data_IF_441004997562
#
_entry.id   IF_441004997562
#
_cell.length_a   1.000
_cell.length_b   1.000
_cell.length_c   1.000
_cell.angle_alpha   90.00
_cell.angle_beta   90.00
_cell.angle_gamma   90.00
#
_symmetry.space_group_name_H-M   'P 1'
#
loop_
_entity.id
_entity.type
_entity.pdbx_description
1 polymer ?
#
# COMPACT_ATOMS: atom_id res chain seq x y z
N UNK A 1 -7.25 -0.42 10.99
CA UNK A 1 -5.54 -0.93 11.88
C UNK A 1 -6.12 -2.74 11.73
N UNK A 2 -4.62 -3.80 11.37
CA UNK A 2 -5.35 -5.07 11.38
C UNK A 2 -4.72 -5.93 12.70
N UNK A 3 -6.29 -6.51 13.47
CA UNK A 3 -5.70 -6.50 14.68
C UNK A 3 -6.09 -7.81 15.13
N UNK A 4 -6.94 -8.49 14.18
CA UNK A 4 -7.71 -9.77 14.71
C UNK A 4 -7.56 -10.38 13.37
N UNK A 5 -7.52 -11.57 13.30
CA UNK A 5 -7.59 -12.84 12.36
C UNK A 5 -8.42 -12.43 11.18
N UNK A 6 -9.78 -12.06 11.61
CA UNK A 6 -10.95 -11.19 11.19
C UNK A 6 -10.55 -10.11 10.43
N UNK A 7 -9.97 -9.54 10.58
CA UNK A 7 -9.28 -7.84 9.91
C UNK A 7 -8.50 -8.23 8.52
N UNK A 8 -7.41 -9.07 9.11
CA UNK A 8 -6.21 -9.70 8.23
C UNK A 8 -6.93 -10.27 7.05
N UNK A 9 -8.21 -11.13 7.19
CA UNK A 9 -8.87 -11.77 6.47
C UNK A 9 -9.52 -10.75 5.51
N UNK A 10 -10.56 -10.13 5.75
CA UNK A 10 -11.20 -8.90 5.55
C UNK A 10 -10.14 -7.88 4.31
N UNK A 11 -8.63 -7.44 4.80
CA UNK A 11 -8.01 -6.98 4.09
C UNK A 11 -7.31 -7.44 3.23
N UNK A 12 -7.36 -8.81 2.84
CA UNK A 12 -6.62 -9.60 2.46
C UNK A 12 -7.42 -9.62 1.06
N UNK A 13 -9.03 -10.00 1.57
CA UNK A 13 -10.00 -10.30 0.61
C UNK A 13 -10.45 -8.86 -0.15
N UNK A 14 -10.22 -7.77 0.25
CA UNK A 14 -10.50 -6.41 -0.57
C UNK A 14 -9.31 -6.31 -1.09
N UNK A 15 -7.88 -5.94 -0.88
CA UNK A 15 -6.96 -6.04 -2.06
C UNK A 15 -6.89 -7.04 -2.72
N UNK A 16 -7.59 -8.70 -2.68
CA UNK A 16 -7.17 -9.56 -4.04
C UNK A 16 -8.50 -9.48 -4.73
N UNK A 17 -10.05 -8.51 -4.31
CA UNK A 17 -10.75 -8.46 -4.94
C UNK A 17 -10.64 -7.31 -6.36
N UNK A 18 -10.01 -6.30 -5.84
CA UNK A 18 -9.34 -5.60 -7.27
C UNK A 18 -8.47 -6.19 -8.22
N UNK A 19 -7.95 -7.36 -8.51
CA UNK A 19 -7.10 -8.11 -9.50
C UNK A 19 -7.68 -9.48 -9.95
N UNK A 20 -9.50 -9.12 -9.63
CA UNK A 20 -10.25 -10.45 -10.92
C UNK A 20 -9.53 -11.73 -10.50
N UNK A 21 -10.45 -12.68 -10.63
CA UNK A 21 -10.71 -13.95 -10.32
C UNK A 21 -9.64 -14.72 -11.61
N UNK A 22 -8.05 -15.28 -10.97
CA UNK A 22 -6.63 -15.78 -11.06
C UNK A 22 -7.05 -17.00 -11.02
N UNK A 23 -7.12 -17.57 -12.49
CA UNK A 23 -7.10 -19.23 -12.42
C UNK A 23 -5.74 -19.96 -12.51
N UNK A 24 -4.53 -19.40 -12.47
CA UNK A 24 -3.09 -19.77 -12.63
C UNK A 24 -2.30 -18.89 -11.73
N UNK A 25 -2.25 -19.47 -10.34
CA UNK A 25 -1.35 -18.52 -9.52
C UNK A 25 -0.05 -19.28 -9.52
N UNK A 26 0.26 -20.23 -9.76
CA UNK A 26 1.63 -21.09 -9.91
C UNK A 26 1.96 -20.52 -11.16
N UNK A 27 1.56 -20.57 -12.30
CA UNK A 27 2.17 -19.79 -13.69
C UNK A 27 2.15 -18.89 -13.57
N UNK A 28 1.44 -17.65 -12.92
CA UNK A 28 1.86 -16.61 -12.99
C UNK A 28 3.09 -16.09 -12.08
N UNK A 29 3.24 -17.02 -10.98
CA UNK A 29 4.54 -17.13 -10.33
C UNK A 29 5.89 -17.45 -11.35
N UNK A 30 5.75 -18.30 -12.47
CA UNK A 30 6.79 -18.96 -13.54
C UNK A 30 6.90 -17.66 -14.59
N UNK A 31 5.88 -17.40 -15.14
CA UNK A 31 5.56 -16.35 -16.19
C UNK A 31 6.10 -15.28 -16.05
N UNK A 32 6.09 -14.69 -14.71
CA UNK A 32 6.43 -13.21 -13.78
C UNK A 32 5.50 -12.37 -14.19
N UNK A 33 4.51 -12.32 -13.64
CA UNK A 33 2.60 -12.10 -13.77
C UNK A 33 3.43 -10.66 -12.77
N UNK A 34 2.28 -9.65 -13.37
CA UNK A 34 3.00 -8.19 -12.49
C UNK A 34 1.96 -8.54 -11.13
N UNK A 35 0.74 -8.90 -11.56
CA UNK A 35 -0.47 -8.73 -10.83
C UNK A 35 -0.42 -9.83 -9.42
N UNK A 36 0.22 -10.97 -9.43
CA UNK A 36 0.58 -12.14 -9.36
C UNK A 36 2.18 -11.86 -8.00
N UNK A 37 2.67 -11.13 -8.58
CA UNK A 37 4.08 -10.53 -8.20
C UNK A 37 3.23 -9.45 -6.80
N UNK A 38 2.62 -8.53 -7.42
CA UNK A 38 2.06 -7.29 -6.68
C UNK A 38 1.02 -8.07 -5.66
N UNK A 39 0.22 -8.84 -5.92
CA UNK A 39 -0.47 -9.44 -4.70
C UNK A 39 0.26 -9.96 -3.63
N UNK A 40 1.50 -10.87 -3.71
CA UNK A 40 2.32 -11.30 -3.00
C UNK A 40 2.91 -10.48 -2.56
N UNK A 41 3.18 -9.22 -2.57
CA UNK A 41 3.88 -8.52 -1.49
C UNK A 41 2.37 -7.36 -1.10
N UNK A 42 1.42 -7.41 -1.53
CA UNK A 42 0.01 -6.91 -0.58
C UNK A 42 0.17 -7.95 0.28
N UNK A 43 -0.18 -9.05 -0.03
CA UNK A 43 -0.23 -10.25 1.27
C UNK A 43 1.28 -9.95 2.11
N UNK A 44 2.11 -9.87 1.65
CA UNK A 44 3.21 -9.92 2.97
C UNK A 44 3.11 -8.55 3.72
N UNK A 45 2.87 -7.01 3.30
CA UNK A 45 2.01 -6.04 3.77
C UNK A 45 1.27 -6.52 4.78
N UNK A 46 0.37 -7.10 4.20
CA UNK A 46 -0.76 -7.01 5.38
C UNK A 46 -0.65 -8.35 6.51
N UNK A 47 0.40 -9.46 6.58
CA UNK A 47 0.66 -10.49 7.37
C UNK A 47 1.81 -9.48 8.33
N UNK A 48 2.29 -8.81 7.77
CA UNK A 48 3.50 -7.93 8.53
C UNK A 48 2.74 -6.98 9.90
N UNK A 49 1.47 -6.14 8.60
CA UNK A 49 0.97 -5.01 9.85
C UNK A 49 0.21 -6.40 11.18
N UNK A 50 -0.20 -7.41 10.85
CA UNK A 50 -0.86 -8.22 11.84
C UNK A 50 0.13 -8.29 12.32
N UNK A 51 1.27 -9.15 12.71
CA UNK A 51 2.23 -9.26 13.52
C UNK A 51 2.68 -7.97 14.17
N UNK A 52 3.13 -7.23 13.50
CA UNK A 52 3.63 -5.84 14.09
C UNK A 52 2.39 -5.18 15.32
N UNK A 53 0.89 -5.42 14.69
CA UNK A 53 -0.04 -5.04 15.84
C UNK A 53 -0.44 -5.84 16.76
N UNK A 54 -0.17 -7.29 16.33
CA UNK A 54 -0.39 -8.32 17.85
C UNK A 54 1.05 -8.52 18.51
N UNK A 55 1.93 -7.60 18.19
CA UNK A 55 3.71 -7.85 18.76
C UNK A 55 3.40 -7.57 20.64
N UNK A 56 3.54 -8.92 21.06
CA UNK A 56 4.00 -8.95 22.45
C UNK A 56 5.62 -9.17 22.39
N UNK A 57 5.88 -8.06 22.97
CA UNK A 57 7.96 -8.00 23.39
C UNK A 57 8.08 -9.02 24.18
N UNK A 58 7.37 -9.74 25.00
CA UNK A 58 7.71 -10.53 26.24
C UNK A 58 7.59 -11.90 25.51
N UNK A 59 6.86 -12.46 24.53
CA UNK A 59 7.08 -13.37 23.72
C UNK A 59 8.26 -13.07 22.69
N UNK A 60 8.89 -14.14 22.51
CA UNK A 60 10.48 -14.12 21.92
C UNK A 60 9.81 -14.80 20.38
N UNK A 61 9.09 -15.64 20.73
CA UNK A 61 8.12 -16.41 19.48
C UNK A 61 7.40 -15.40 18.62
N UNK A 62 6.54 -14.68 18.90
CA UNK A 62 6.20 -13.22 18.46
C UNK A 62 6.77 -12.40 17.79
N UNK A 63 7.85 -12.03 18.47
CA UNK A 63 9.20 -10.67 17.53
C UNK A 63 9.82 -11.57 16.89
N UNK A 64 10.09 -12.80 17.23
CA UNK A 64 10.87 -13.47 16.04
C UNK A 64 10.00 -13.36 15.06
N UNK A 65 8.68 -14.00 14.84
CA UNK A 65 8.07 -13.78 13.63
C UNK A 65 7.57 -12.92 13.05
N UNK A 66 7.69 -11.41 13.79
CA UNK A 66 7.41 -10.37 13.42
C UNK A 66 8.84 -9.74 12.71
N UNK A 67 9.92 -10.01 13.05
CA UNK A 67 11.04 -9.35 12.49
C UNK A 67 11.48 -10.38 11.02
N UNK A 68 11.05 -11.52 11.06
CA UNK A 68 11.17 -11.90 9.52
C UNK A 68 10.30 -11.72 8.96
N UNK A 69 9.42 -11.69 9.16
CA UNK A 69 8.04 -10.87 7.97
C UNK A 69 8.26 -9.38 8.17
N UNK A 70 9.04 -9.22 8.70
CA UNK A 70 9.37 -7.51 8.55
C UNK A 70 10.83 -7.59 7.94
N UNK A 71 11.36 -8.51 7.98
CA UNK A 71 12.79 -8.34 6.30
C UNK A 71 12.44 -8.83 5.47
N UNK A 72 11.68 -10.25 5.48
CA UNK A 72 11.13 -10.59 3.72
C UNK A 72 9.86 -9.35 3.63
N UNK A 73 9.56 -8.51 4.41
CA UNK A 73 8.65 -7.49 3.44
C UNK A 73 9.68 -6.39 3.08
N UNK A 74 10.45 -6.33 3.58
CA UNK A 74 11.52 -5.03 3.19
C UNK A 74 12.22 -5.22 1.79
N UNK A 75 12.79 -6.77 1.84
CA UNK A 75 13.31 -7.48 0.62
C UNK A 75 12.37 -7.03 -0.87
N UNK A 76 11.14 -7.08 -0.16
CA UNK A 76 10.20 -6.86 -1.27
C UNK A 76 10.17 -5.40 -1.83
N UNK A 77 9.89 -5.06 -0.91
CA UNK A 77 9.87 -3.23 -0.94
C UNK A 77 11.15 -3.40 -2.03
N UNK A 78 12.44 -3.30 -1.58
CA UNK A 78 13.59 -2.64 -2.62
C UNK A 78 13.58 -4.22 -3.94
N UNK A 79 13.09 -4.81 -3.94
CA UNK A 79 12.63 -5.80 -5.30
C UNK A 79 12.10 -5.21 -6.00
N UNK A 80 10.81 -5.21 -5.75
CA UNK A 80 9.73 -4.53 -6.55
C UNK A 80 9.38 -2.74 -6.75
N UNK A 81 10.42 -1.85 -5.83
CA UNK A 81 10.65 -0.54 -5.83
C UNK A 81 9.04 -0.33 -5.15
N UNK A 82 8.27 -1.40 -4.65
CA UNK A 82 6.62 -0.78 -3.71
C UNK A 82 6.88 -0.25 -2.60
N UNK A 83 7.25 0.79 -1.99
CA UNK A 83 7.31 1.48 -0.73
C UNK A 83 6.25 1.92 -0.14
N UNK A 84 5.74 0.66 0.56
CA UNK A 84 4.14 1.39 1.46
C UNK A 84 4.80 1.46 3.12
N UNK A 85 4.33 1.79 3.78
CA UNK A 85 4.26 2.10 4.92
C UNK A 85 3.01 1.16 5.98
N UNK A 86 3.59 0.64 7.04
CA UNK A 86 2.85 -0.64 8.11
C UNK A 86 1.89 0.80 8.37
N UNK A 87 0.69 -0.13 8.31
CA UNK A 87 -0.35 0.46 8.92
C UNK A 87 -1.44 1.98 8.58
N UNK A 88 -0.44 2.42 7.26
CA UNK A 88 -1.10 3.69 6.35
C UNK A 88 -1.93 3.86 5.92
N UNK A 89 -2.26 2.22 4.97
CA UNK A 89 -3.23 2.20 3.51
C UNK A 89 -4.76 1.40 3.93
N UNK A 90 -5.70 1.79 3.72
CA UNK A 90 -6.72 0.98 4.40
C UNK A 90 -6.49 0.12 3.51
N UNK A 91 -8.04 -0.75 3.43
CA UNK A 91 -8.12 -2.22 2.88
C UNK A 91 -8.40 -1.91 1.13
N UNK A 92 -8.42 -2.39 0.01
CA UNK A 92 -8.80 -2.52 -1.18
C UNK A 92 -7.53 -1.80 -2.13
N UNK A 93 -6.20 -1.85 -1.38
CA UNK A 93 -5.33 -1.31 -2.12
C UNK A 93 -5.33 -2.03 -3.66
N UNK A 94 -4.73 -1.61 -4.70
CA UNK A 94 -4.80 -1.58 -5.81
C UNK A 94 -3.44 -1.03 -6.60
N UNK A 95 -2.22 -1.67 -6.92
CA UNK A 95 -1.23 -1.34 -7.67
C UNK A 95 -1.60 -1.78 -8.96
N UNK A 96 -1.65 -1.08 -10.29
CA UNK A 96 -2.22 -1.94 -11.69
C UNK A 96 -0.67 -2.29 -12.11
N UNK A 97 0.24 -1.32 -12.00
CA UNK A 97 1.42 -1.33 -13.04
C UNK A 97 2.53 -0.69 -11.69
N UNK A 98 3.83 -1.65 -11.52
CA UNK A 98 4.45 -1.33 -10.45
C UNK A 98 6.15 -1.07 -11.21
N UNK A 99 6.21 -0.97 -12.09
CA UNK A 99 6.98 -0.66 -13.31
C UNK A 99 8.03 0.17 -12.49
N UNK A 100 7.64 1.44 -12.46
CA UNK A 100 8.51 2.86 -12.63
C UNK A 100 8.29 3.07 -10.67
N UNK A 101 7.79 2.04 -10.03
CA UNK A 101 8.19 2.01 -8.52
C UNK A 101 6.42 3.43 -8.23
N UNK A 102 6.55 2.74 -6.83
CA UNK A 102 5.73 3.73 -5.72
C UNK A 102 6.15 3.84 -4.56
N UNK A 103 6.35 5.45 -4.03
CA UNK A 103 6.43 5.47 -3.30
C UNK A 103 5.61 6.65 -2.12
N UNK A 104 5.63 5.97 -1.00
CA UNK A 104 4.18 6.68 0.27
C UNK A 104 5.17 6.81 1.33
N UNK A 105 4.77 7.93 1.54
CA UNK A 105 5.08 8.65 3.05
C UNK A 105 3.83 9.79 2.98
N UNK A 106 2.70 8.83 3.76
CA UNK A 106 1.94 9.75 3.83
C UNK A 106 1.10 9.49 5.34
N UNK A 107 0.49 10.26 5.95
CA UNK A 107 -0.26 10.29 7.29
C UNK A 107 -1.54 9.20 7.88
N UNK A 108 -2.29 9.34 6.31
CA UNK A 108 -3.03 8.19 6.49
C UNK A 108 -3.49 8.04 4.73
N UNK A 109 -3.84 6.85 4.59
CA UNK A 109 -4.64 6.60 2.73
C UNK A 109 -5.85 6.06 3.58
N UNK A 110 -7.05 6.36 2.40
CA UNK A 110 -8.16 5.34 2.62
C UNK A 110 -8.37 4.11 2.40
N UNK A 111 -9.80 3.56 2.39
CA UNK A 111 -9.99 2.41 1.86
C UNK A 111 -9.82 2.49 -0.02
N UNK A 112 -10.18 0.88 -0.59
CA UNK A 112 -10.31 1.68 -2.33
C UNK A 112 -8.75 1.96 -2.99
N UNK A 113 -7.87 2.71 -2.34
CA UNK A 113 -7.40 3.43 -3.01
C UNK A 113 -6.20 2.47 -4.54
N UNK A 114 -6.30 3.41 -5.43
CA UNK A 114 -5.44 3.43 -6.87
C UNK A 114 -4.03 4.24 -6.40
N UNK A 115 -3.50 3.17 -6.83
CA UNK A 115 -1.85 4.05 -7.55
C UNK A 115 -0.78 3.05 -8.57
N UNK A 116 -0.93 4.06 -9.14
CA UNK A 116 -0.41 3.40 -10.49
C UNK A 116 1.12 3.86 -10.42
N UNK A 117 2.13 3.26 -11.46
CA UNK A 117 3.93 3.60 -11.80
C UNK A 117 4.11 4.92 -11.45
N UNK A 118 5.05 4.94 -10.53
CA UNK A 118 5.76 6.65 -10.81
C UNK A 118 5.27 7.87 -9.77
N UNK A 119 4.07 7.06 -9.21
CA UNK A 119 3.61 8.27 -7.80
C UNK A 119 4.34 8.34 -6.58
N UNK A 120 4.18 9.54 -6.22
CA UNK A 120 4.77 9.62 -4.79
C UNK A 120 3.38 10.38 -3.97
N UNK A 121 3.81 10.07 -2.55
CA UNK A 121 3.17 10.36 -1.71
C UNK A 121 4.39 11.04 -0.96
N UNK A 122 4.70 12.17 -0.49
CA UNK A 122 5.93 12.18 -0.04
C UNK A 122 5.41 13.84 0.78
N UNK A 123 6.68 14.08 2.02
CA UNK A 123 6.80 15.07 2.57
C UNK A 123 6.96 16.20 1.79
N UNK A 124 7.04 17.40 2.54
CA UNK A 124 7.39 18.95 1.16
C UNK A 124 8.40 19.67 2.70
N UNK A 125 9.81 19.46 2.87
CA UNK A 125 10.74 19.87 3.96
C UNK A 125 10.62 18.92 5.12
N UNK A 126 9.94 19.25 6.07
CA UNK A 126 9.66 18.59 7.75
C UNK A 126 9.17 17.04 7.37
N UNK A 127 9.55 16.39 8.56
CA UNK A 127 8.77 14.90 8.24
C UNK A 127 7.61 14.53 8.42
N UNK A 128 7.01 15.46 9.05
CA UNK A 128 5.65 15.67 9.30
C UNK A 128 4.61 16.32 8.64
N UNK A 129 5.14 16.82 7.26
CA UNK A 129 4.60 17.60 6.57
C UNK A 129 3.97 16.72 5.12
N UNK A 130 3.36 15.00 5.80
CA UNK A 130 2.93 14.73 4.76
C UNK A 130 1.41 14.36 4.57
N UNK A 131 1.01 14.12 3.55
CA UNK A 131 -0.16 13.77 2.66
C UNK A 131 -0.96 13.10 3.63
N UNK A 132 -2.48 13.44 3.52
CA UNK A 132 -3.77 12.48 4.13
C UNK A 132 -4.59 12.17 2.71
N UNK A 133 -5.01 10.94 2.54
CA UNK A 133 -5.50 10.80 1.41
C UNK A 133 -6.66 9.95 1.78
N UNK A 134 -7.76 10.32 1.35
CA UNK A 134 -9.74 9.84 1.16
C UNK A 134 -10.00 8.07 0.67
N UNK A 135 -10.90 7.67 0.91
CA UNK A 135 -11.41 6.37 0.48
C UNK A 135 -11.24 6.95 -1.33
N UNK A 136 -11.39 5.82 -1.92
CA UNK A 136 -11.57 5.57 -3.24
C UNK A 136 -10.99 6.72 -4.24
N UNK A 137 -9.87 7.21 -3.54
CA UNK A 137 -8.90 8.14 -4.17
C UNK A 137 -7.93 7.01 -5.16
N UNK A 138 -8.05 7.71 -6.40
CA UNK A 138 -7.42 7.62 -7.87
C UNK A 138 -5.90 8.34 -8.04
N UNK A 139 -4.54 7.57 -8.11
CA UNK A 139 -3.38 8.42 -8.15
C UNK A 139 -2.89 7.69 -9.57
N UNK A 140 -3.07 8.38 -10.90
CA UNK A 140 -2.52 8.18 -12.23
C UNK A 140 -1.30 8.14 -12.17
N UNK A 141 -0.74 7.33 -13.00
CA UNK A 141 1.05 7.65 -13.57
C UNK A 141 1.68 8.61 -13.52
N UNK A 142 2.95 8.60 -12.31
CA UNK A 142 3.20 10.02 -12.52
C UNK A 142 2.91 10.42 -11.83
N UNK A 143 1.98 10.88 -11.18
CA UNK A 143 1.12 12.02 -9.81
C UNK A 143 1.67 11.76 -8.98
N UNK A 144 1.98 13.00 -8.27
CA UNK A 144 2.75 13.22 -6.93
C UNK A 144 1.99 14.25 -5.81
N UNK A 145 1.31 13.76 -5.19
CA UNK A 145 1.10 14.51 -3.67
C UNK A 145 1.92 14.86 -2.69
N UNK A 146 2.61 16.13 -2.31
CA UNK A 146 3.41 16.87 -2.13
C UNK A 146 2.80 17.24 -0.57
N UNK A 147 3.58 16.84 0.68
CA UNK A 147 3.50 17.73 1.46
C UNK A 147 2.05 17.74 2.49
N UNK A 148 1.83 18.47 3.66
CA UNK A 148 0.19 18.37 4.33
C UNK A 148 -0.73 18.39 3.55
N UNK A 149 -1.37 17.94 2.49
CA UNK A 149 -1.97 17.94 1.73
C UNK A 149 -3.29 17.08 1.70
N UNK A 150 -4.59 17.43 1.86
CA UNK A 150 -5.58 16.84 2.67
C UNK A 150 -6.28 16.15 1.06
N UNK A 151 -6.79 14.89 0.35
CA UNK A 151 -7.45 14.46 -0.84
C UNK A 151 -8.46 14.27 0.16
N UNK A 152 -9.33 15.03 -0.41
CA UNK A 152 -10.41 14.55 -0.14
C UNK A 152 -11.17 12.77 -1.16
N UNK A 153 -12.22 12.55 -0.52
CA UNK A 153 -12.94 10.77 -0.80
C UNK A 153 -13.25 11.04 -2.40
N UNK A 154 -13.12 10.07 -3.05
CA UNK A 154 -13.48 10.07 -4.44
C UNK A 154 -13.28 11.01 -5.57
N UNK A 155 -12.14 11.43 -5.41
CA UNK A 155 -10.91 11.50 -6.21
C UNK A 155 -10.35 11.04 -7.17
N UNK A 156 -9.66 11.88 -8.34
CA UNK A 156 -8.96 11.06 -9.41
C UNK A 156 -7.62 12.00 -9.82
N UNK A 157 -6.36 12.35 -9.57
CA UNK A 157 -5.67 12.80 -9.43
C UNK A 157 -4.90 12.35 -10.81
N UNK A 158 -4.93 13.46 -12.06
CA UNK A 158 -4.21 13.12 -13.46
C UNK A 158 -2.82 12.72 -13.26
N UNK A 159 -2.55 12.31 -14.56
CA UNK A 159 -1.60 11.96 -14.96
C UNK A 159 -0.71 12.84 -14.66
N UNK A 160 0.61 12.64 -14.13
CA UNK A 160 1.58 13.81 -14.43
C UNK A 160 1.55 15.12 -13.32
N UNK A 161 0.49 14.80 -12.63
CA UNK A 161 0.03 16.20 -11.93
C UNK A 161 0.88 16.22 -10.44
N UNK A 162 1.09 17.54 -10.33
CA UNK A 162 1.64 17.76 -8.93
C UNK A 162 1.02 18.11 -7.78
N UNK A 163 -0.03 17.88 -6.62
CA UNK A 163 -0.30 18.31 -6.06
C UNK A 163 -0.12 19.03 -4.55
N UNK A 164 0.19 20.12 -4.44
CA UNK A 164 0.28 21.00 -3.50
C UNK A 164 -0.13 21.78 -2.63
N UNK A 165 -1.70 21.65 -2.83
CA UNK A 165 -2.83 22.03 -2.04
C UNK A 165 -4.21 21.44 -2.10
N UNK A 166 -4.78 21.41 -0.98
CA UNK A 166 -5.96 20.50 -0.35
C UNK A 166 -7.01 20.09 -1.74
N UNK A 167 -7.56 19.19 -2.02
CA UNK A 167 -8.49 18.98 -2.81
C UNK A 167 -9.62 18.29 -2.79
N UNK A 168 -10.92 19.29 -2.41
CA UNK A 168 -12.21 18.57 -1.91
C UNK A 168 -12.61 17.09 -2.47
N UNK A 169 -13.20 16.53 -1.83
CA UNK A 169 -14.06 15.37 -2.26
C UNK A 169 -14.92 15.38 -3.33
N UNK A 170 -15.12 14.85 -4.36
CA UNK A 170 -16.09 15.06 -5.20
C UNK A 170 -17.23 13.95 -5.28
#
# INVERSE_FOLDING_TARGET
>A
MIKTKKDLREYILADESRYGKRKHALLGWFFGDEAYMTLKFLKRLRYTEYYFNTLNKKNPFKLLRFCWSFFLYRRMWDKYKLQVPLNVVGPGLYIPHRAGGVYMNAKRVGKNFIISSGCVLGAKGDADNIPSIGDNVECCIGSMVIGKVNVGSDSIIAPNSVVIKDIPGG
#
